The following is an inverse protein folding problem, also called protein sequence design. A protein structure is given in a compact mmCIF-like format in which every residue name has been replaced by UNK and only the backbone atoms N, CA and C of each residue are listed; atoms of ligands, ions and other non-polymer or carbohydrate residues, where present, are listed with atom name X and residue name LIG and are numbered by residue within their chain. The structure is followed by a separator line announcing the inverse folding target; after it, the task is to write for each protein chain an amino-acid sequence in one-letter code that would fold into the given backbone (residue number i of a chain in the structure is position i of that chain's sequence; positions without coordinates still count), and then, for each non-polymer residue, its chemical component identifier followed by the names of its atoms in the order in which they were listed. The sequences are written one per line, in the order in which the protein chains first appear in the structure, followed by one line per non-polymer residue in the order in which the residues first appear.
data_IF_037696594667
#
_entry.id   IF_037696594667
#
_cell.length_a   1.000
_cell.length_b   1.000
_cell.length_c   1.000
_cell.angle_alpha   90.00
_cell.angle_beta   90.00
_cell.angle_gamma   90.00
#
_symmetry.space_group_name_H-M   'P 1'
#
loop_
_entity.id
_entity.type
_entity.pdbx_description
1 polymer ?
#
# COMPACT_ATOMS: atom_id res chain seq x y z
N UNK A 1 10.82 -5.72 -17.01
CA UNK A 1 10.37 -5.15 -15.86
C UNK A 1 10.26 -3.95 -15.95
N UNK A 2 9.45 -3.07 -15.12
CA UNK A 2 9.07 -1.71 -15.37
C UNK A 2 9.62 -1.02 -14.31
N UNK A 3 10.32 0.18 -14.49
CA UNK A 3 10.84 1.07 -13.25
C UNK A 3 9.90 1.98 -13.24
N UNK A 4 9.19 2.75 -12.42
CA UNK A 4 8.21 4.23 -12.13
C UNK A 4 8.91 5.78 -11.51
N UNK A 5 10.10 4.80 -11.47
CA UNK A 5 10.92 6.67 -10.72
C UNK A 5 9.92 7.48 -9.80
N UNK A 6 8.93 6.79 -8.99
CA UNK A 6 8.26 7.30 -8.08
C UNK A 6 8.40 6.69 -7.00
N UNK A 7 8.40 7.93 -5.67
CA UNK A 7 8.55 8.06 -4.36
C UNK A 7 7.10 7.74 -3.72
N UNK A 8 6.65 7.33 -2.65
CA UNK A 8 5.63 7.38 -1.73
C UNK A 8 5.96 7.20 -0.74
N UNK A 9 5.80 7.83 0.29
CA UNK A 9 5.61 8.28 1.87
C UNK A 9 4.31 7.98 2.83
N UNK A 10 4.66 6.94 3.43
CA UNK A 10 3.48 7.31 4.75
C UNK A 10 3.92 6.63 6.27
N UNK A 11 2.87 7.31 7.37
CA UNK A 11 3.65 6.86 8.55
C UNK A 11 2.93 5.33 8.66
N UNK A 12 2.38 4.79 7.92
CA UNK A 12 1.51 3.44 7.91
C UNK A 12 1.93 2.73 6.92
N UNK A 13 2.95 1.59 7.17
CA UNK A 13 3.79 0.62 6.46
C UNK A 13 2.50 -0.23 6.02
N UNK A 14 1.69 -0.45 6.08
CA UNK A 14 0.56 -1.43 5.23
C UNK A 14 -0.27 -0.36 4.46
N UNK A 15 -0.27 0.72 4.87
CA UNK A 15 -1.27 2.16 3.73
C UNK A 15 0.04 2.23 2.60
N UNK A 16 1.15 2.44 2.92
CA UNK A 16 2.58 2.36 1.56
C UNK A 16 1.93 1.26 1.37
N UNK A 17 2.31 -0.16 1.69
CA UNK A 17 2.29 -1.30 0.78
C UNK A 17 1.08 -0.92 0.04
N UNK A 18 0.07 -1.39 -0.02
CA UNK A 18 -0.81 -1.19 0.07
C UNK A 18 -1.32 -0.46 -1.86
N UNK A 19 -0.71 0.73 -1.15
CA UNK A 19 -0.90 1.65 -2.40
C UNK A 19 -0.09 1.66 -3.29
N UNK A 20 1.65 0.99 -2.90
CA UNK A 20 2.39 0.28 -4.12
C UNK A 20 1.95 -0.75 -4.77
N UNK A 21 0.89 -1.18 -4.55
CA UNK A 21 0.51 -2.23 -5.59
C UNK A 21 -0.22 -2.10 -6.21
N UNK A 22 -1.20 -0.85 -6.30
CA UNK A 22 -2.07 -0.55 -7.34
C UNK A 22 -0.76 0.59 -8.49
N UNK A 23 0.52 0.37 -8.19
CA UNK A 23 1.54 0.94 -8.96
C UNK A 23 1.51 -0.15 -10.27
N UNK A 24 1.50 -1.17 -9.70
CA UNK A 24 1.60 -2.68 -10.63
C UNK A 24 0.59 -3.10 -11.04
N UNK A 25 -0.46 -2.44 -10.95
CA UNK A 25 -1.95 -2.88 -11.33
C UNK A 25 -2.36 -4.25 -10.35
N UNK A 26 -1.56 -4.22 -9.04
CA UNK A 26 -2.25 -5.15 -8.42
C UNK A 26 -3.41 -5.18 -7.01
N UNK A 27 -4.08 -5.79 -6.68
CA UNK A 27 -4.74 -5.68 -5.34
C UNK A 27 -3.74 -6.05 -4.19
N UNK A 28 -3.95 -5.21 -3.22
CA UNK A 28 -3.30 -5.28 -2.03
C UNK A 28 -3.38 -6.35 -1.50
N UNK A 29 -4.84 -7.42 -1.87
CA UNK A 29 -5.10 -8.31 -1.54
C UNK A 29 -4.49 -9.71 -2.39
N UNK A 30 -3.88 -9.58 -3.45
CA UNK A 30 -3.16 -10.04 -3.87
C UNK A 30 -1.43 -10.44 -3.29
N UNK A 31 -1.02 -9.59 -2.48
CA UNK A 31 0.11 -9.68 -1.61
C UNK A 31 -0.25 -10.00 -0.05
N UNK A 32 0.31 -11.42 0.79
CA UNK A 32 0.30 -12.02 1.18
C UNK A 32 0.69 -11.64 2.84
N UNK A 33 1.68 -10.82 2.73
CA UNK A 33 2.75 -9.69 3.80
C UNK A 33 1.56 -8.78 3.76
N UNK A 34 1.05 -7.61 2.84
CA UNK A 34 0.47 -6.65 3.04
C UNK A 34 -0.73 -7.59 3.89
N UNK A 35 -1.22 -8.08 3.54
CA UNK A 35 -2.73 -8.89 4.26
C UNK A 35 -2.52 -9.24 5.88
N UNK A 36 -1.43 -10.11 5.65
CA UNK A 36 -0.70 -10.37 7.06
C UNK A 36 -0.35 -9.08 8.33
N UNK A 37 0.06 -7.91 7.71
CA UNK A 37 0.52 -6.90 8.43
C UNK A 37 -1.32 -6.48 9.23
N UNK A 38 -2.01 -6.25 7.72
CA UNK A 38 -3.37 -5.46 8.25
C UNK A 38 -4.00 -6.45 9.58
N UNK A 39 -3.93 -7.56 9.04
CA UNK A 39 -4.44 -9.01 10.32
C UNK A 39 -4.06 -8.50 11.33
N UNK A 40 -2.75 -8.39 11.67
CA UNK A 40 -1.89 -7.68 12.86
C UNK A 40 -2.35 -6.52 13.30
N UNK A 41 -2.75 -5.97 13.14
CA UNK A 41 -3.04 -4.28 13.09
C UNK A 41 -1.90 -3.85 13.29
N UNK A 42 -0.93 -3.20 12.20
CA UNK A 42 0.06 -3.08 12.25
C UNK A 42 -0.06 -1.79 10.99
N UNK A 43 -1.01 -1.77 10.67
CA UNK A 43 -1.98 -0.64 9.69
C UNK A 43 -2.92 -0.72 8.59
N UNK A 44 -3.67 0.22 8.21
CA UNK A 44 -4.66 -0.32 7.26
C UNK A 44 -4.62 -0.25 5.78
N UNK A 45 -5.12 -1.25 5.34
CA UNK A 45 -4.87 -1.70 3.97
C UNK A 45 -6.15 -1.54 3.24
N UNK A 46 -7.06 -0.82 3.57
CA UNK A 46 -7.79 -0.22 2.75
C UNK A 46 -7.65 1.15 2.72
N UNK A 47 -7.26 1.35 1.24
CA UNK A 47 -7.32 2.90 0.85
C UNK A 47 -8.19 3.54 0.69
N UNK A 48 -9.53 3.17 1.01
CA UNK A 48 -10.77 4.42 1.00
C UNK A 48 -10.49 5.04 2.34
N UNK A 49 -9.93 4.65 3.28
CA UNK A 49 -9.70 4.62 4.93
C UNK A 49 -8.54 5.71 5.21
N UNK A 50 -7.21 5.44 4.35
CA UNK A 50 -6.27 6.39 4.06
C UNK A 50 -6.23 7.61 3.33
N UNK A 51 -5.52 8.51 3.65
CA UNK A 51 -5.91 9.92 3.55
C UNK A 51 -5.13 9.74 2.12
N UNK A 52 -4.91 9.68 0.71
CA UNK A 52 -3.96 10.07 0.13
C UNK A 52 -3.50 11.69 -0.38
N UNK A 53 -2.75 12.64 -0.55
CA UNK A 53 -1.97 13.56 -0.44
C UNK A 53 -1.68 12.99 -1.69
N UNK A 54 -1.39 14.12 -2.88
CA UNK A 54 -0.92 14.09 -3.94
C UNK A 54 0.28 15.79 -4.37
N UNK A 55 1.07 15.93 -4.39
CA UNK A 55 2.12 17.17 -4.40
C UNK A 55 1.39 17.78 -5.78
#
# INVERSE_FOLDING_TARGET
MKVMDTVIASTDIVAADAYATTLFGLKPEDIPVTVAAHKRGLGEMNLKRVRIVTA
#
